data_IF_897171948062
#
_entry.id   IF_897171948062
#
_cell.length_a   1.000
_cell.length_b   1.000
_cell.length_c   1.000
_cell.angle_alpha   90.00
_cell.angle_beta   90.00
_cell.angle_gamma   90.00
#
_symmetry.space_group_name_H-M   'P 1'
#
loop_
_entity.id
_entity.type
_entity.pdbx_description
1 polymer ?
#
# COMPACT_ATOMS: atom_id res chain seq x y z
N UNK A 1 8.96 30.84 -14.52
CA UNK A 1 8.59 28.97 -14.64
C UNK A 1 9.01 28.86 -13.70
N UNK A 2 8.68 28.52 -12.53
CA UNK A 2 8.87 28.15 -11.05
C UNK A 2 9.77 26.41 -11.14
N UNK A 3 10.71 26.21 -10.71
CA UNK A 3 11.59 25.18 -10.70
C UNK A 3 10.49 24.20 -9.92
N UNK A 4 10.47 22.27 -10.67
CA UNK A 4 9.66 21.64 -9.99
C UNK A 4 11.21 21.12 -9.02
N UNK A 5 11.12 21.26 -7.67
CA UNK A 5 11.51 20.07 -6.43
C UNK A 5 11.43 18.92 -6.71
N UNK A 6 12.26 17.85 -6.25
CA UNK A 6 12.59 16.79 -5.70
C UNK A 6 13.27 16.50 -4.28
N UNK A 7 12.66 16.18 -3.43
CA UNK A 7 13.28 15.77 -1.88
C UNK A 7 13.53 14.78 -1.95
N UNK A 8 14.66 13.97 -1.24
CA UNK A 8 15.30 13.04 -0.80
C UNK A 8 15.88 13.28 0.17
N UNK A 9 15.06 12.76 1.65
CA UNK A 9 16.01 12.50 2.88
C UNK A 9 16.30 11.36 3.18
N UNK A 10 16.97 10.62 3.06
CA UNK A 10 17.26 9.62 3.88
C UNK A 10 18.67 9.51 4.61
N UNK A 11 18.30 8.07 5.81
CA UNK A 11 19.97 8.07 6.35
C UNK A 11 20.92 6.36 6.16
N UNK A 12 21.88 6.38 5.90
CA UNK A 12 22.44 5.49 5.62
C UNK A 12 23.21 4.82 6.65
N UNK A 13 23.28 5.31 7.62
CA UNK A 13 23.74 4.38 8.89
C UNK A 13 22.88 3.65 9.36
N UNK A 14 23.79 2.23 9.71
CA UNK A 14 23.89 0.40 10.11
C UNK A 14 23.07 1.05 11.23
N UNK A 15 21.20 0.44 10.99
CA UNK A 15 20.07 0.07 11.70
C UNK A 15 19.18 1.28 12.52
N UNK A 16 17.99 1.01 12.23
CA UNK A 16 16.98 2.09 12.02
C UNK A 16 17.16 2.55 13.53
N UNK A 17 17.36 1.58 14.37
CA UNK A 17 17.82 2.30 16.22
C UNK A 17 18.86 3.32 16.49
N UNK A 18 19.79 3.22 15.79
CA UNK A 18 21.04 4.17 16.44
C UNK A 18 21.01 5.92 15.51
N UNK A 19 20.36 6.27 14.57
CA UNK A 19 20.39 7.56 13.67
C UNK A 19 18.97 7.73 13.32
N UNK A 20 18.13 8.74 13.64
CA UNK A 20 16.73 8.89 12.56
C UNK A 20 17.72 10.33 12.52
N UNK A 21 17.48 10.66 11.49
CA UNK A 21 17.05 11.90 11.01
C UNK A 21 15.78 13.05 11.30
N UNK A 22 16.08 13.29 12.06
CA UNK A 22 14.58 14.48 12.75
C UNK A 22 14.55 15.58 11.80
N UNK A 23 13.45 15.62 11.27
CA UNK A 23 12.14 16.55 10.33
C UNK A 23 12.11 17.21 10.91
N UNK A 24 12.28 18.35 11.33
CA UNK A 24 11.02 19.27 11.98
C UNK A 24 11.07 20.07 11.22
N UNK A 25 9.14 20.52 11.04
CA UNK A 25 8.20 20.70 9.94
C UNK A 25 8.53 22.19 9.94
N UNK A 26 9.33 23.13 10.46
CA UNK A 26 9.37 24.48 10.75
C UNK A 26 9.75 25.22 8.98
N UNK A 27 9.37 24.91 8.00
CA UNK A 27 9.38 25.65 6.94
C UNK A 27 9.25 24.89 5.55
N UNK A 28 9.47 23.32 5.77
CA UNK A 28 9.22 22.49 4.85
C UNK A 28 7.99 22.78 3.95
N UNK A 29 6.74 22.76 5.09
CA UNK A 29 5.89 22.75 4.40
C UNK A 29 4.73 23.91 3.48
N UNK A 30 5.58 24.95 3.13
CA UNK A 30 5.13 25.75 2.18
C UNK A 30 5.98 26.16 0.88
N UNK A 31 6.90 25.16 0.74
CA UNK A 31 7.25 24.77 -0.95
C UNK A 31 6.04 24.43 -2.02
N UNK A 32 5.92 25.53 -2.75
CA UNK A 32 4.99 25.64 -3.86
C UNK A 32 5.29 24.92 -5.44
N UNK A 33 6.46 24.22 -4.87
CA UNK A 33 7.39 23.80 -5.88
C UNK A 33 8.04 22.49 -5.90
N UNK A 34 7.74 22.10 -4.27
CA UNK A 34 7.71 20.51 -4.43
C UNK A 34 6.69 19.62 -5.04
N UNK A 35 7.01 18.79 -5.92
CA UNK A 35 6.67 17.58 -6.10
C UNK A 35 6.71 16.59 -5.94
N UNK A 36 7.57 16.15 -5.64
CA UNK A 36 8.10 14.70 -5.18
C UNK A 36 8.91 14.60 -3.51
N UNK A 37 8.77 14.18 -2.82
CA UNK A 37 8.73 13.92 -1.37
C UNK A 37 9.05 12.51 -0.90
N UNK A 38 10.82 11.94 -1.01
CA UNK A 38 11.13 10.45 -0.63
C UNK A 38 11.79 11.10 1.06
N UNK A 39 11.41 10.43 1.67
CA UNK A 39 11.78 10.16 3.36
C UNK A 39 12.09 8.52 3.13
N UNK A 40 13.27 8.30 4.21
CA UNK A 40 13.78 7.21 4.17
C UNK A 40 15.01 7.28 5.89
N UNK A 41 14.44 6.47 6.20
CA UNK A 41 14.98 6.10 7.69
C UNK A 41 15.08 6.87 8.27
N UNK A 42 14.10 7.89 8.61
CA UNK A 42 13.31 8.75 8.72
C UNK A 42 12.70 9.10 10.18
N UNK A 43 12.55 9.82 11.29
CA UNK A 43 11.70 10.11 12.62
C UNK A 43 11.00 11.22 11.66
N UNK A 44 9.28 10.96 11.89
CA UNK A 44 8.74 12.10 11.69
C UNK A 44 8.41 12.65 13.29
N UNK A 45 9.02 13.90 13.65
CA UNK A 45 8.58 14.82 15.18
C UNK A 45 7.50 15.49 15.23
N UNK A 46 6.74 16.04 15.92
CA UNK A 46 5.41 17.04 15.61
C UNK A 46 5.28 17.51 14.34
N UNK A 47 4.47 16.70 13.70
CA UNK A 47 3.85 17.03 12.38
C UNK A 47 2.99 17.88 13.28
N UNK A 48 2.68 18.90 12.61
CA UNK A 48 1.51 20.02 13.15
C UNK A 48 -0.21 19.31 12.22
N UNK A 49 -0.96 19.09 13.35
CA UNK A 49 -1.86 18.43 13.16
C UNK A 49 -3.28 19.70 12.40
N UNK A 50 -3.21 20.52 12.13
CA UNK A 50 -3.38 21.81 11.83
C UNK A 50 -2.68 22.90 11.81
N UNK A 51 -3.18 23.95 10.99
CA UNK A 51 -2.81 24.99 10.95
C UNK A 51 -1.46 25.38 9.66
N UNK A 52 -2.00 26.07 8.63
CA UNK A 52 -0.78 26.63 7.18
C UNK A 52 0.13 25.82 6.84
N UNK A 53 0.20 24.63 6.76
CA UNK A 53 1.21 24.19 6.46
C UNK A 53 1.28 22.83 5.30
N UNK A 54 0.83 22.99 3.79
CA UNK A 54 0.42 22.42 2.61
C UNK A 54 1.40 21.89 1.76
N UNK A 55 1.57 21.43 0.72
CA UNK A 55 2.49 21.26 -0.27
C UNK A 55 1.54 20.63 -1.32
N UNK A 56 1.02 22.37 -1.79
CA UNK A 56 0.06 22.21 -2.77
C UNK A 56 0.40 21.62 -4.35
N UNK A 57 2.12 21.38 -4.06
CA UNK A 57 2.49 20.51 -5.87
C UNK A 57 2.56 19.42 -5.42
N UNK A 58 2.73 18.47 -4.39
CA UNK A 58 3.18 17.49 -3.95
C UNK A 58 2.16 16.32 -4.79
N UNK A 59 2.95 15.59 -5.78
CA UNK A 59 2.36 14.40 -6.77
C UNK A 59 2.64 13.40 -5.88
N UNK A 60 3.88 13.05 -5.69
CA UNK A 60 4.85 11.69 -5.56
C UNK A 60 5.30 11.89 -3.72
N UNK A 61 4.86 11.16 -3.19
CA UNK A 61 5.04 11.01 -1.62
C UNK A 61 5.61 9.02 -1.56
N UNK A 62 6.76 9.00 -1.08
CA UNK A 62 6.88 8.19 -1.11
C UNK A 62 8.13 7.88 0.80
N UNK A 63 7.64 7.29 1.62
CA UNK A 63 7.65 6.79 3.12
C UNK A 63 8.23 5.61 3.05
N UNK A 64 9.27 5.56 3.58
CA UNK A 64 10.20 4.53 3.76
C UNK A 64 10.55 4.07 5.26
N UNK A 65 10.55 3.12 5.92
CA UNK A 65 11.40 2.69 7.05
C UNK A 65 11.22 4.02 8.32
N UNK A 66 10.13 4.53 7.98
CA UNK A 66 9.39 5.71 8.84
C UNK A 66 9.57 5.53 10.60
N UNK A 67 9.97 5.95 11.24
CA UNK A 67 9.52 5.76 12.71
C UNK A 67 8.89 7.37 13.19
N UNK A 68 7.73 6.80 13.98
CA UNK A 68 6.52 8.04 14.31
C UNK A 68 6.51 8.39 15.82
N UNK A 69 7.01 9.91 16.03
CA UNK A 69 6.78 10.33 17.50
C UNK A 69 5.32 10.94 17.65
N UNK A 70 4.18 9.90 17.82
CA UNK A 70 2.83 10.53 17.85
C UNK A 70 1.94 9.70 16.81
N UNK A 71 0.90 9.47 17.55
CA UNK A 71 -0.16 8.46 16.88
C UNK A 71 -0.87 8.60 16.01
N UNK A 72 -0.77 10.07 15.40
CA UNK A 72 -1.71 10.55 14.09
C UNK A 72 -0.21 11.08 13.15
N UNK A 73 1.08 11.41 13.28
CA UNK A 73 2.04 12.11 12.26
C UNK A 73 1.80 11.45 11.40
N UNK A 74 1.46 9.79 10.45
CA UNK A 74 1.65 9.85 9.39
C UNK A 74 0.12 10.58 9.00
N UNK A 75 -0.97 10.56 9.36
CA UNK A 75 -2.39 11.07 9.12
C UNK A 75 -2.28 12.76 8.46
N UNK A 76 -1.61 13.00 9.95
CA UNK A 76 -0.93 14.62 9.65
C UNK A 76 -0.24 14.96 8.38
N UNK A 77 0.53 14.17 8.09
CA UNK A 77 1.13 14.42 6.59
C UNK A 77 0.44 14.27 5.11
N UNK A 78 -0.28 12.75 5.60
CA UNK A 78 -1.09 12.80 4.32
C UNK A 78 -2.22 13.75 4.07
N UNK A 79 -2.51 14.27 5.17
CA UNK A 79 -3.39 15.52 5.18
C UNK A 79 -3.05 16.72 5.05
N UNK A 80 -1.66 16.93 4.53
CA UNK A 80 -0.94 18.22 3.94
C UNK A 80 -0.79 18.01 2.20
N UNK A 81 -0.89 17.36 1.65
CA UNK A 81 -1.00 16.68 0.41
C UNK A 81 -2.59 16.46 -0.47
N UNK A 82 -3.21 17.29 -0.70
CA UNK A 82 -4.15 17.32 -1.26
C UNK A 82 -4.17 16.95 -3.18
N UNK A 83 -3.26 17.35 -3.47
CA UNK A 83 -2.91 16.48 -5.02
C UNK A 83 -2.14 15.50 -5.31
N UNK A 84 -1.84 14.50 -4.16
CA UNK A 84 -1.12 13.59 -4.75
C UNK A 84 -1.77 12.33 -5.74
N UNK A 85 -0.88 12.21 -6.55
CA UNK A 85 -1.11 10.85 -7.47
C UNK A 85 -0.23 9.44 -6.92
N UNK A 86 0.42 9.29 -6.37
CA UNK A 86 1.42 8.20 -6.20
C UNK A 86 1.83 8.07 -4.67
N UNK A 87 1.74 7.11 -3.92
CA UNK A 87 2.04 6.81 -2.48
C UNK A 87 2.54 5.82 -2.45
N UNK A 88 3.54 5.56 -2.12
CA UNK A 88 4.27 4.60 -1.77
C UNK A 88 5.00 4.72 -0.07
N UNK A 89 4.23 3.73 0.84
CA UNK A 89 4.44 3.74 2.48
C UNK A 89 4.95 2.03 2.86
N UNK A 90 5.88 2.03 3.22
CA UNK A 90 7.33 0.59 3.71
C UNK A 90 7.12 0.81 5.16
N UNK A 91 6.29 0.11 5.86
CA UNK A 91 6.85 0.18 7.79
C UNK A 91 7.56 -0.49 8.00
N UNK A 92 8.76 -0.73 9.06
CA UNK A 92 9.30 -1.17 9.30
C UNK A 92 8.92 -2.31 10.42
N UNK A 93 8.92 -3.35 11.09
CA UNK A 93 9.07 -4.38 12.42
C UNK A 93 8.79 -3.04 13.89
N UNK A 94 8.18 -3.01 14.80
CA UNK A 94 7.78 -2.45 15.64
C UNK A 94 7.30 -1.00 15.80
N UNK A 95 6.96 -0.35 14.59
CA UNK A 95 6.84 0.90 14.33
C UNK A 95 5.89 0.86 13.24
N UNK A 96 4.48 0.71 13.51
CA UNK A 96 3.26 1.04 12.95
C UNK A 96 2.02 2.35 13.74
N UNK A 97 1.16 3.13 12.96
CA UNK A 97 0.23 3.87 13.87
C UNK A 97 -0.92 3.11 13.94
N UNK A 98 -1.60 3.60 14.89
CA UNK A 98 -2.38 2.42 15.49
C UNK A 98 -4.06 2.21 14.29
N UNK A 99 -3.90 3.34 13.41
CA UNK A 99 -5.13 3.82 12.63
C UNK A 99 -4.81 4.49 11.37
N UNK A 100 -4.88 3.88 10.19
CA UNK A 100 -4.84 5.49 8.95
C UNK A 100 -5.68 4.71 8.14
N UNK A 101 -6.20 6.12 7.29
CA UNK A 101 -6.55 6.05 6.43
C UNK A 101 -6.39 6.88 4.65
N UNK A 102 -6.46 6.09 3.94
CA UNK A 102 -5.88 6.47 2.71
C UNK A 102 -7.07 7.12 2.10
N UNK A 103 -7.14 8.12 1.88
CA UNK A 103 -8.63 8.97 1.41
C UNK A 103 -7.88 9.97 0.33
N UNK A 104 -8.00 9.56 -0.68
CA UNK A 104 -7.21 10.69 -1.38
C UNK A 104 -8.12 10.43 -3.22
N UNK A 105 -8.89 11.24 -3.18
CA UNK A 105 -10.21 11.40 -4.43
C UNK A 105 -8.66 11.40 -5.90
N UNK A 106 -7.70 11.93 -5.81
CA UNK A 106 -6.63 12.15 -6.98
C UNK A 106 -5.34 11.05 -7.17
N UNK A 107 -5.32 10.02 -6.34
CA UNK A 107 -4.44 8.61 -6.20
C UNK A 107 -4.69 7.57 -7.01
N UNK A 108 -3.61 7.66 -8.06
CA UNK A 108 -3.30 6.85 -8.98
C UNK A 108 -2.83 5.44 -8.66
N UNK A 109 -1.71 5.46 -7.91
CA UNK A 109 -0.61 4.79 -7.42
C UNK A 109 -1.13 4.62 -6.16
N UNK A 110 -1.14 3.62 -5.34
CA UNK A 110 -0.57 3.11 -4.11
C UNK A 110 -0.04 1.71 -4.01
N UNK A 111 1.14 1.88 -3.11
CA UNK A 111 1.72 0.87 -2.44
C UNK A 111 2.12 0.97 -1.41
N UNK A 112 1.47 -0.11 -0.31
CA UNK A 112 1.81 -0.60 1.30
C UNK A 112 2.39 -1.87 1.19
N UNK A 113 3.06 -1.87 2.47
CA UNK A 113 4.17 -2.87 2.67
C UNK A 113 4.38 -3.02 4.06
N UNK A 114 3.03 -3.41 4.94
CA UNK A 114 3.02 -3.60 6.30
C UNK A 114 3.62 -5.15 6.76
N UNK A 115 4.74 -4.83 7.44
CA UNK A 115 5.13 -6.11 8.30
C UNK A 115 4.61 -6.77 8.98
N UNK A 116 4.67 -8.42 8.80
CA UNK A 116 4.52 -9.30 10.10
C UNK A 116 4.45 -8.93 11.18
N UNK A 117 3.42 -8.95 12.11
CA UNK A 117 3.26 -7.96 13.88
C UNK A 117 2.68 -9.77 14.73
N UNK A 118 2.83 -9.25 15.46
CA UNK A 118 2.61 -10.52 16.88
C UNK A 118 1.44 -9.67 17.21
N UNK A 119 1.24 -8.34 17.41
CA UNK A 119 0.12 -8.27 17.71
C UNK A 119 -1.27 -7.71 16.82
N UNK A 120 -2.39 -7.43 17.36
CA UNK A 120 -4.02 -7.12 16.15
C UNK A 120 -3.48 -5.81 15.74
N UNK A 121 -2.94 -5.69 14.27
CA UNK A 121 -3.06 -4.65 14.11
C UNK A 121 -4.60 -4.03 13.60
N UNK A 122 -5.06 -2.49 14.22
CA UNK A 122 -5.79 -1.45 14.59
C UNK A 122 -6.12 -1.04 13.04
N UNK A 123 -6.59 -2.01 12.34
CA UNK A 123 -7.55 -1.37 11.35
C UNK A 123 -7.09 -0.01 10.08
N UNK A 124 -7.02 -0.65 8.98
CA UNK A 124 -6.64 0.54 7.98
C UNK A 124 -7.75 0.70 7.07
N UNK A 125 -7.69 1.88 6.43
CA UNK A 125 -8.93 2.01 5.22
C UNK A 125 -8.18 2.62 4.24
N UNK A 126 -8.90 2.42 2.85
CA UNK A 126 -8.27 2.85 1.58
C UNK A 126 -10.07 3.03 0.82
N UNK A 127 -9.75 4.47 0.58
CA UNK A 127 -11.29 5.24 -0.42
C UNK A 127 -10.43 5.70 -1.24
N UNK A 128 -9.82 5.05 -2.31
CA UNK A 128 -9.30 5.86 -3.66
C UNK A 128 -10.11 5.76 -5.19
N UNK A 129 -11.49 5.88 -5.48
CA UNK A 129 -11.91 5.62 -6.39
C UNK A 129 -11.46 5.59 -8.14
N UNK A 130 -10.15 6.41 -7.86
CA UNK A 130 -9.52 6.88 -9.04
C UNK A 130 -7.88 5.71 -9.14
N UNK A 131 -8.04 4.85 -8.32
CA UNK A 131 -6.80 4.18 -8.36
C UNK A 131 -6.31 3.72 -9.27
N UNK A 132 -5.20 3.44 -10.27
CA UNK A 132 -5.11 2.60 -10.94
C UNK A 132 -4.15 1.57 -11.11
N UNK A 133 -3.44 1.64 -10.23
CA UNK A 133 -2.60 0.54 -10.11
C UNK A 133 -2.62 0.57 -8.39
N UNK A 134 -2.36 -0.78 -7.64
CA UNK A 134 -2.31 -1.31 -6.29
C UNK A 134 -1.18 -2.27 -6.07
N UNK A 135 -0.15 -1.68 -5.47
CA UNK A 135 0.99 -2.63 -4.59
C UNK A 135 0.32 -3.10 -3.14
N UNK A 136 0.18 -3.99 -2.39
CA UNK A 136 0.31 -4.42 -1.21
C UNK A 136 0.33 -5.69 -0.99
N UNK A 137 1.32 -5.56 -0.12
CA UNK A 137 2.06 -6.48 1.22
C UNK A 137 1.57 -6.44 2.20
N UNK A 138 0.28 -7.33 3.23
CA UNK A 138 0.28 -7.38 4.21
C UNK A 138 0.20 -8.94 4.84
N UNK A 139 1.02 -9.08 5.81
CA UNK A 139 0.77 -10.07 6.68
C UNK A 139 0.50 -10.42 8.26
N UNK A 140 -0.65 -9.06 8.21
CA UNK A 140 -1.64 -8.92 9.15
C UNK A 140 -3.38 -10.13 9.58
N UNK A 141 -3.45 -10.44 10.43
CA UNK A 141 -5.08 -10.87 10.62
C UNK A 141 -5.89 -9.28 10.61
N UNK A 142 -5.79 -8.58 8.83
CA UNK A 142 -6.47 -7.17 8.86
C UNK A 142 -7.95 -7.63 7.96
N UNK A 143 -9.13 -7.01 8.98
CA UNK A 143 -10.60 -7.19 8.93
C UNK A 143 -11.05 -6.38 7.44
N UNK A 144 -10.36 -5.50 7.16
CA UNK A 144 -11.42 -4.35 6.74
C UNK A 144 -10.32 -3.64 5.65
N UNK A 145 -10.42 -4.03 4.49
CA UNK A 145 -9.01 -3.90 3.78
C UNK A 145 -9.80 -2.31 2.46
N UNK A 146 -11.16 -2.55 2.18
CA UNK A 146 -11.89 -1.60 1.68
C UNK A 146 -13.06 -1.67 1.49
N UNK A 147 -13.81 -0.08 1.29
CA UNK A 147 -14.44 -0.17 1.98
C UNK A 147 -15.85 0.17 0.97
N UNK A 148 -15.02 0.25 -0.48
CA UNK A 148 -16.20 0.24 -1.99
C UNK A 148 -14.87 -0.40 -2.62
N UNK A 149 -15.73 -1.23 -4.04
CA UNK A 149 -14.96 -1.30 -5.42
C UNK A 149 -14.48 -0.59 -5.69
N UNK A 150 -12.92 -0.56 -6.44
CA UNK A 150 -11.62 0.37 -6.63
C UNK A 150 -12.48 0.43 -8.67
N UNK A 151 -13.47 1.16 -9.05
CA UNK A 151 -14.01 0.49 -10.19
C UNK A 151 -12.68 0.95 -11.50
N UNK A 152 -11.80 1.50 -10.94
CA UNK A 152 -10.64 2.22 -12.15
C UNK A 152 -9.36 1.27 -11.98
N UNK A 153 -9.28 0.61 -11.42
CA UNK A 153 -8.29 -0.33 -10.76
C UNK A 153 -7.92 -0.95 -12.15
N UNK A 154 -6.71 -1.02 -12.60
CA UNK A 154 -6.51 -2.06 -14.01
C UNK A 154 -5.66 -3.06 -13.23
N UNK A 155 -4.47 -2.25 -12.62
CA UNK A 155 -3.82 -3.51 -12.17
C UNK A 155 -2.61 -3.40 -10.58
N UNK A 156 -2.92 -4.85 -10.11
CA UNK A 156 -2.78 -4.91 -8.94
C UNK A 156 -1.53 -6.18 -8.32
N UNK A 157 -0.93 -5.92 -7.56
CA UNK A 157 -0.18 -7.17 -6.74
C UNK A 157 -0.59 -7.25 -5.46
N UNK A 158 -0.82 -7.75 -4.86
CA UNK A 158 -1.55 -8.48 -4.01
C UNK A 158 -0.48 -10.27 -3.11
N UNK A 159 0.29 -9.48 -2.13
CA UNK A 159 1.20 -10.37 -1.31
C UNK A 159 0.37 -10.47 0.27
N UNK A 160 -0.51 -11.40 0.25
CA UNK A 160 -1.11 -11.25 1.46
C UNK A 160 -1.26 -12.99 2.39
N UNK A 161 -1.64 -12.53 3.15
CA UNK A 161 -2.53 -14.00 4.01
C UNK A 161 -3.32 -14.49 3.24
N UNK A 162 -4.05 -16.35 3.82
CA UNK A 162 -4.88 -16.71 2.88
C UNK A 162 -6.44 -16.16 3.38
N UNK A 163 -6.46 -15.82 4.43
CA UNK A 163 -8.04 -15.15 5.31
C UNK A 163 -8.04 -14.05 4.81
N UNK A 164 -6.94 -13.24 4.23
CA UNK A 164 -6.92 -11.74 3.83
C UNK A 164 -7.64 -11.75 2.64
N UNK A 165 -7.18 -12.77 1.66
CA UNK A 165 -7.31 -12.36 -0.25
C UNK A 165 -8.22 -12.78 0.04
N UNK A 166 -9.62 -13.50 0.65
CA UNK A 166 -10.87 -13.43 0.18
C UNK A 166 -11.44 -11.91 -0.23
N UNK A 167 -10.99 -11.10 1.23
CA UNK A 167 -11.60 -9.75 1.19
C UNK A 167 -11.15 -8.67 0.33
N UNK A 168 -9.63 -8.91 -0.30
CA UNK A 168 -9.09 -7.93 -1.16
C UNK A 168 -9.84 -8.49 -2.66
N UNK A 169 -9.84 -9.62 -3.19
CA UNK A 169 -10.16 -10.02 -4.26
C UNK A 169 -11.79 -9.51 -4.46
N UNK A 170 -11.96 -9.63 -3.86
CA UNK A 170 -14.04 -8.91 -3.68
C UNK A 170 -13.64 -7.46 -4.03
N UNK A 171 -12.86 -6.51 -3.47
CA UNK A 171 -12.26 -5.42 -3.58
C UNK A 171 -11.84 -4.55 -4.90
N UNK A 172 -11.07 -6.05 -5.17
CA UNK A 172 -10.70 -5.33 -6.76
C UNK A 172 -11.41 -5.83 -7.73
N UNK A 173 -12.14 -6.26 -8.14
CA UNK A 173 -13.05 -6.91 -9.50
C UNK A 173 -12.62 -6.34 -10.88
N UNK A 174 -12.53 -5.04 -11.16
CA UNK A 174 -11.94 -4.40 -12.04
C UNK A 174 -10.72 -4.60 -12.95
N UNK A 175 -10.15 -5.42 -11.84
CA UNK A 175 -8.60 -5.65 -12.37
C UNK A 175 -8.44 -6.14 -13.61
N UNK A 176 -7.33 -6.18 -14.73
CA UNK A 176 -7.44 -6.56 -15.86
C UNK A 176 -6.37 -7.12 -15.92
N UNK A 177 -4.94 -7.06 -15.06
CA UNK A 177 -3.89 -7.62 -14.51
C UNK A 177 -3.76 -7.69 -13.09
N UNK A 178 -3.15 -8.83 -12.99
CA UNK A 178 -3.35 -9.14 -11.23
C UNK A 178 -2.33 -10.34 -10.89
N UNK A 179 -1.43 -9.87 -9.90
CA UNK A 179 -0.57 -10.81 -8.97
C UNK A 179 -1.06 -11.00 -7.45
N UNK A 180 -1.15 -12.47 -7.65
CA UNK A 180 -1.20 -13.29 -6.42
C UNK A 180 -0.54 -13.81 -5.94
N UNK A 181 0.44 -13.21 -4.69
CA UNK A 181 1.08 -14.40 -3.93
C UNK A 181 0.40 -14.84 -2.81
N UNK A 182 -0.20 -15.79 -1.83
CA UNK A 182 -0.37 -16.05 -0.72
C UNK A 182 -0.31 -17.73 -0.37
N UNK A 183 -0.16 -17.95 0.76
CA UNK A 183 -0.16 -18.87 1.73
C UNK A 183 -1.58 -19.36 2.16
N UNK A 184 -1.76 -20.51 1.13
CA UNK A 184 -3.47 -20.95 1.40
C UNK A 184 -3.46 -22.11 1.82
N UNK A 185 -4.12 -22.31 3.34
CA UNK A 185 -4.28 -23.27 4.04
C UNK A 185 -5.45 -23.90 3.65
N UNK A 186 -5.89 -25.59 3.68
CA UNK A 186 -6.63 -26.27 3.43
C UNK A 186 -7.98 -26.29 3.37
N UNK A 187 -8.53 -25.55 4.47
CA UNK A 187 -9.69 -25.63 4.94
C UNK A 187 -10.29 -24.08 4.60
N UNK A 188 -10.19 -23.35 3.47
CA UNK A 188 -10.57 -21.89 3.57
C UNK A 188 -11.36 -22.15 2.34
N UNK A 189 -12.33 -21.68 2.65
CA UNK A 189 -13.92 -21.15 1.34
C UNK A 189 -13.48 -19.66 0.41
N UNK A 190 -11.89 -19.79 -0.50
CA UNK A 190 -11.72 -19.21 -1.07
C UNK A 190 -12.51 -18.99 -2.59
N UNK A 191 -14.18 -18.75 -2.38
CA UNK A 191 -14.95 -19.00 -3.82
C UNK A 191 -15.63 -17.79 -3.90
N UNK A 192 -16.16 -17.55 -4.61
CA UNK A 192 -17.03 -16.92 -5.26
C UNK A 192 -16.92 -15.10 -5.52
N UNK A 193 -15.49 -15.29 -6.24
CA UNK A 193 -15.19 -13.53 -6.50
C UNK A 193 -15.41 -13.40 -8.52
N UNK A 194 -15.93 -12.56 -9.14
CA UNK A 194 -15.77 -12.78 -10.18
C UNK A 194 -15.68 -11.77 -11.14
N UNK A 195 -14.40 -12.19 -11.86
CA UNK A 195 -13.53 -11.27 -12.63
C UNK A 195 -14.18 -11.16 -14.19
N UNK A 196 -14.50 -9.87 -14.43
CA UNK A 196 -15.45 -10.04 -15.71
C UNK A 196 -14.08 -9.12 -16.86
N UNK A 197 -12.89 -8.30 -16.33
CA UNK A 197 -12.56 -7.85 -16.93
C UNK A 197 -10.78 -8.30 -16.72
N UNK A 198 -10.63 -9.56 -16.09
CA UNK A 198 -8.97 -10.31 -16.13
C UNK A 198 -8.73 -10.72 -17.33
N UNK A 199 -7.80 -10.49 -18.01
CA UNK A 199 -6.87 -10.63 -19.14
C UNK A 199 -5.44 -11.51 -18.43
N UNK A 200 -4.80 -11.14 -17.23
CA UNK A 200 -3.36 -11.70 -17.22
C UNK A 200 -4.04 -11.77 -15.55
N UNK A 201 -2.74 -13.09 -15.65
CA UNK A 201 -3.09 -13.82 -14.21
C UNK A 201 -1.65 -13.93 -14.11
N UNK A 202 -0.94 -13.41 -12.65
CA UNK A 202 0.26 -14.41 -12.41
C UNK A 202 0.06 -15.06 -10.69
N UNK A 203 -0.08 -16.39 -10.79
CA UNK A 203 0.22 -16.50 -9.30
C UNK A 203 1.29 -17.04 -8.44
N UNK A 204 1.75 -16.78 -7.60
CA UNK A 204 3.06 -17.13 -6.65
C UNK A 204 2.38 -18.91 -6.18
N UNK A 205 3.03 -19.88 -6.25
CA UNK A 205 2.89 -20.89 -5.76
C UNK A 205 3.31 -21.11 -4.42
N UNK A 206 2.93 -21.45 -3.39
CA UNK A 206 3.44 -21.68 -2.06
C UNK A 206 3.04 -22.92 -1.64
N UNK A 207 3.41 -23.94 -1.94
CA UNK A 207 3.18 -25.47 -1.76
C UNK A 207 1.83 -26.13 -2.37
N UNK A 208 1.24 -27.13 -2.07
CA UNK A 208 0.41 -28.08 -2.90
C UNK A 208 -1.37 -26.69 -3.55
N UNK A 209 -1.64 -26.16 -2.51
CA UNK A 209 -2.81 -25.66 -1.98
C UNK A 209 -3.14 -24.73 -2.97
N UNK A 210 -1.84 -24.23 -3.48
CA UNK A 210 -1.93 -22.56 -4.99
C UNK A 210 -2.73 -23.53 -5.71
N UNK A 211 -3.00 -24.53 -6.47
CA UNK A 211 -3.69 -25.04 -7.45
C UNK A 211 -5.09 -24.77 -7.25
N UNK A 212 -6.21 -24.98 -5.93
CA UNK A 212 -7.49 -24.68 -5.95
C UNK A 212 -8.07 -23.07 -6.10
N UNK A 213 -6.69 -22.16 -5.76
CA UNK A 213 -7.25 -20.90 -6.37
C UNK A 213 -7.19 -20.74 -7.85
N UNK A 214 -6.26 -21.28 -8.23
CA UNK A 214 -6.00 -21.03 -9.78
C UNK A 214 -7.21 -21.72 -10.55
N UNK A 215 -7.92 -23.30 -9.99
CA UNK A 215 -8.83 -23.67 -10.57
C UNK A 215 -9.89 -22.55 -10.23
N UNK A 216 -10.24 -22.12 -9.39
CA UNK A 216 -11.27 -21.18 -8.83
C UNK A 216 -11.18 -19.35 -9.52
N UNK A 217 -9.88 -19.20 -10.33
CA UNK A 217 -9.70 -17.67 -11.32
C UNK A 217 -9.90 -18.34 -12.49
N UNK A 218 -9.41 -19.68 -13.03
CA UNK A 218 -9.77 -20.17 -14.06
C UNK A 218 -11.05 -19.97 -14.28
N UNK A 219 -12.12 -20.49 -13.50
CA UNK A 219 -13.30 -20.50 -13.71
C UNK A 219 -14.22 -19.20 -13.78
N UNK A 220 -13.90 -17.94 -13.24
CA UNK A 220 -14.39 -17.19 -12.49
C UNK A 220 -13.94 -15.82 -13.65
N UNK A 221 -12.47 -15.81 -14.61
CA UNK A 221 -11.91 -15.09 -15.32
C UNK A 221 -12.58 -15.58 -16.72
N UNK A 222 -13.66 -15.15 -16.89
CA UNK A 222 -14.04 -15.33 -18.37
C UNK A 222 -12.98 -14.88 -19.69
N UNK A 223 -12.44 -13.50 -19.59
CA UNK A 223 -11.35 -12.57 -20.24
C UNK A 223 -10.04 -13.33 -19.82
N UNK A 224 -9.67 -13.96 -19.48
CA UNK A 224 -8.12 -14.57 -19.15
C UNK A 224 -7.62 -14.93 -20.41
N UNK A 225 -6.59 -14.37 -20.50
CA UNK A 225 -5.98 -14.85 -21.36
C UNK A 225 -4.09 -15.17 -22.11
N UNK A 226 -3.32 -14.90 -20.57
CA UNK A 226 -2.21 -15.15 -20.22
C UNK A 226 -2.19 -15.79 -18.46
N UNK A 227 -1.44 -16.36 -18.27
CA UNK A 227 -1.91 -17.18 -16.72
C UNK A 227 0.03 -17.39 -16.80
N UNK A 228 0.79 -16.82 -15.44
CA UNK A 228 1.99 -17.32 -15.22
C UNK A 228 1.63 -17.59 -14.15
N UNK A 229 2.90 -18.54 -13.60
CA UNK A 229 2.79 -19.37 -12.45
C UNK A 229 4.34 -19.33 -12.07
N UNK A 230 4.99 -18.20 -10.78
CA UNK A 230 6.08 -17.91 -9.86
C UNK A 230 5.80 -18.83 -9.01
N UNK A 231 7.30 -19.49 -8.55
CA UNK A 231 7.69 -20.24 -7.47
C UNK A 231 8.00 -19.28 -6.64
N UNK A 232 7.60 -19.18 -5.35
CA UNK A 232 8.38 -18.38 -4.49
C UNK A 232 8.98 -19.26 -3.83
N UNK A 233 10.45 -19.02 -3.56
CA UNK A 233 11.55 -19.48 -3.23
C UNK A 233 11.50 -18.91 -1.29
N UNK A 234 10.59 -19.91 -0.99
CA UNK A 234 10.77 -19.33 0.85
C UNK A 234 12.12 -19.50 1.57
N UNK A 235 13.07 -19.00 1.36
CA UNK A 235 14.30 -19.28 2.13
C UNK A 235 14.85 -18.99 3.51
#
# INVERSE_FOLDING_TARGET
MIPKLALKISNSGLKPRFLAVFVTWNGFFTCESLVVLKLRYTTLMDVPSTGGCCLPSLKTLQLESLTYVGVDSLQNLLSMCHILEDLEVRFIEDEYPQMFAVIFPLLRRLTLSLPDCEWDFDEYEIDTPFLEYLKLEDWNESLWLFKKNMPSLSEAYVHVESYALKSVVRSITSVKRLTVCSEVEEDQDVYGFVFDQLEHLELCVCKDDSLNLLAQFLKDSSNLRALDISILDVS
#
